data_IF_598439281242
#
_entry.id   IF_598439281242
#
_cell.length_a   1.000
_cell.length_b   1.000
_cell.length_c   1.000
_cell.angle_alpha   90.00
_cell.angle_beta   90.00
_cell.angle_gamma   90.00
#
_symmetry.space_group_name_H-M   'P 1'
#
loop_
_entity.id
_entity.type
_entity.pdbx_description
1 polymer ?
#
# COMPACT_ATOMS: atom_id res chain seq x y z
N UNK A 1 -8.60 -0.58 -3.55
CA UNK A 1 -7.77 -1.52 -4.50
C UNK A 1 -6.26 0.06 -4.52
N UNK A 2 -5.63 -0.15 -4.44
CA UNK A 2 -4.46 0.53 -3.97
C UNK A 2 -3.67 1.38 -5.37
N UNK A 3 -3.59 2.60 -5.42
CA UNK A 3 -3.58 3.70 -6.05
C UNK A 3 -1.95 4.26 -6.35
N UNK A 4 -1.67 4.44 -7.78
CA UNK A 4 -0.32 5.46 -7.76
C UNK A 4 -0.55 6.65 -7.76
N UNK A 5 -0.26 6.51 -5.95
CA UNK A 5 -0.50 7.96 -5.09
C UNK A 5 1.07 8.82 -6.43
N UNK A 6 0.95 10.07 -6.07
CA UNK A 6 2.60 10.78 -6.94
C UNK A 6 3.67 10.17 -6.54
N UNK A 7 4.00 9.33 -5.47
CA UNK A 7 5.19 9.11 -5.31
C UNK A 7 5.74 7.82 -5.57
N UNK A 8 4.84 6.98 -6.88
CA UNK A 8 5.05 5.86 -7.48
C UNK A 8 5.19 4.98 -6.22
N UNK A 9 4.04 5.05 -5.67
CA UNK A 9 4.05 3.82 -4.42
C UNK A 9 2.43 3.18 -4.36
N UNK A 10 2.88 1.83 -4.08
CA UNK A 10 1.15 1.15 -3.65
C UNK A 10 1.07 1.21 -2.38
N UNK A 11 -0.20 1.76 -1.36
CA UNK A 11 -0.22 1.83 -0.29
C UNK A 11 -1.42 0.74 0.13
N UNK A 12 -1.32 0.25 1.60
CA UNK A 12 -2.41 -0.45 2.12
C UNK A 12 -3.28 -0.26 2.52
N UNK A 13 -4.39 -0.26 2.70
CA UNK A 13 -5.56 -0.15 3.71
C UNK A 13 -6.23 -1.26 4.19
N UNK A 14 -6.52 -0.22 5.56
CA UNK A 14 -7.55 -1.68 6.86
C UNK A 14 -9.03 -1.03 6.16
N UNK A 15 -9.30 -2.30 5.76
CA UNK A 15 -11.09 -2.23 5.43
C UNK A 15 -11.08 -3.54 4.76
N UNK A 16 -12.74 -3.46 4.38
CA UNK A 16 -13.28 -4.75 3.36
C UNK A 16 -12.44 -4.66 2.12
N UNK A 17 -12.57 -6.05 1.73
CA UNK A 17 -12.23 -6.47 0.26
C UNK A 17 -12.54 -5.93 -0.60
N UNK A 18 -13.38 -4.84 -0.77
CA UNK A 18 -14.03 -3.61 -2.07
C UNK A 18 -14.06 -2.41 -1.48
N UNK A 19 -13.67 -2.25 -3.02
CA UNK A 19 -13.65 -0.22 -3.22
C UNK A 19 -15.26 0.51 -2.44
N UNK A 20 -15.45 0.68 -1.52
CA UNK A 20 -16.44 2.06 -1.33
C UNK A 20 -17.30 2.62 -2.08
N UNK A 21 -16.30 3.06 -3.15
CA UNK A 21 -16.48 3.93 -3.70
C UNK A 21 -16.01 5.57 -3.46
N UNK A 22 -15.40 5.44 -2.39
CA UNK A 22 -14.84 6.56 -1.72
C UNK A 22 -13.58 7.27 -2.87
N UNK A 23 -13.32 8.53 -2.58
CA UNK A 23 -12.25 9.08 -3.64
C UNK A 23 -11.32 9.00 -3.00
N UNK A 24 -10.78 9.36 -1.40
CA UNK A 24 -9.76 8.66 -1.04
C UNK A 24 -9.62 8.29 0.65
N UNK A 25 -8.95 7.19 0.90
CA UNK A 25 -8.37 6.77 2.25
C UNK A 25 -7.59 6.94 2.86
N UNK A 26 -7.41 6.80 4.13
CA UNK A 26 -6.47 6.57 5.02
C UNK A 26 -5.45 5.13 4.85
N UNK A 27 -4.39 5.45 4.97
CA UNK A 27 -3.73 4.26 4.79
C UNK A 27 -3.24 3.41 6.08
N UNK A 28 -2.28 2.03 5.68
CA UNK A 28 -1.60 1.67 6.95
C UNK A 28 -1.23 2.30 7.85
N UNK A 29 -0.23 3.43 6.76
CA UNK A 29 0.92 4.29 7.48
C UNK A 29 0.33 5.57 7.72
N UNK A 30 -0.69 6.18 7.66
CA UNK A 30 -1.95 7.45 8.40
C UNK A 30 -1.26 8.07 7.46
N UNK A 31 -1.20 7.95 6.17
CA UNK A 31 -1.01 8.72 5.14
C UNK A 31 -2.64 8.56 3.95
N UNK A 32 -3.16 10.05 4.14
CA UNK A 32 -4.79 9.84 2.99
C UNK A 32 -4.18 9.67 1.75
N UNK A 33 -4.60 9.18 0.84
CA UNK A 33 -4.42 9.11 -0.49
C UNK A 33 -5.36 9.38 -1.09
N UNK A 34 -5.75 10.04 -2.32
CA UNK A 34 -6.79 9.83 -3.54
C UNK A 34 -6.93 8.28 -4.00
N UNK A 35 -7.79 7.43 -3.99
CA UNK A 35 -8.21 6.03 -4.23
C UNK A 35 -8.35 6.35 -6.13
N UNK A 36 -7.55 5.79 -6.38
CA UNK A 36 -7.73 5.26 -8.43
C UNK A 36 -7.04 3.55 -8.86
N UNK A 37 -8.16 3.04 -9.59
CA UNK A 37 -8.38 1.44 -9.72
C UNK A 37 -6.66 1.67 -10.32
N UNK A 38 -5.73 0.63 -9.96
CA UNK A 38 -4.43 -0.02 -10.26
C UNK A 38 -4.71 -0.68 -11.76
N UNK A 39 -4.23 -0.30 -12.71
CA UNK A 39 -3.89 -1.40 -13.71
C UNK A 39 -2.85 -2.50 -13.63
N UNK A 40 -3.09 -3.67 -14.23
CA UNK A 40 -2.76 -4.89 -14.02
C UNK A 40 -0.41 -4.47 -14.00
N UNK A 41 -0.08 -3.43 -14.93
CA UNK A 41 0.87 -2.94 -14.73
C UNK A 41 1.87 -1.72 -14.11
N UNK A 42 0.65 -1.55 -12.81
CA UNK A 42 1.19 -0.80 -11.81
C UNK A 42 1.14 -1.79 -10.71
N UNK A 43 0.55 -2.88 -10.46
CA UNK A 43 1.08 -4.38 -9.66
C UNK A 43 2.21 -4.89 -10.04
N UNK A 44 2.97 -4.70 -11.54
CA UNK A 44 4.28 -5.52 -11.78
C UNK A 44 5.02 -4.12 -11.21
N UNK A 45 5.06 -3.16 -11.82
CA UNK A 45 6.01 -2.00 -11.78
C UNK A 45 5.97 -0.92 -10.13
N UNK A 46 5.18 -0.99 -9.74
CA UNK A 46 5.20 -0.09 -8.61
C UNK A 46 5.22 -0.79 -7.27
N UNK A 47 6.26 -0.23 -6.59
CA UNK A 47 6.41 -0.73 -5.24
C UNK A 47 5.66 -0.66 -3.85
N UNK A 48 5.40 -1.41 -3.15
CA UNK A 48 4.56 -1.32 -1.89
C UNK A 48 5.60 -0.33 -1.08
N UNK A 49 4.79 0.49 -0.86
CA UNK A 49 5.23 1.80 0.22
C UNK A 49 5.88 1.24 1.89
N UNK A 50 7.17 1.05 1.95
CA UNK A 50 7.80 0.36 3.15
C UNK A 50 7.16 0.32 4.20
N UNK A 51 6.30 1.33 5.28
CA UNK A 51 5.67 1.42 5.66
C UNK A 51 4.61 0.72 6.05
N UNK A 52 3.67 0.89 4.63
CA UNK A 52 2.91 -0.08 4.40
C UNK A 52 3.33 -1.69 4.29
N UNK A 53 4.24 -1.75 3.95
CA UNK A 53 5.18 -3.44 3.54
C UNK A 53 5.05 -4.25 5.24
N UNK A 54 6.14 -3.29 5.98
CA UNK A 54 6.32 -3.68 7.47
C UNK A 54 4.84 -3.63 7.66
N UNK A 55 3.99 -2.71 7.72
CA UNK A 55 2.64 -3.23 8.85
C UNK A 55 2.06 -4.10 8.56
N UNK A 56 2.30 -4.78 7.20
CA UNK A 56 1.26 -6.06 6.60
C UNK A 56 2.42 -6.89 7.01
N UNK A 57 3.34 -7.08 7.33
CA UNK A 57 4.33 -8.28 7.56
C UNK A 57 3.91 -8.09 9.19
N UNK A 58 4.18 -7.01 9.94
CA UNK A 58 3.63 -7.29 11.37
C UNK A 58 2.19 -8.22 11.99
N UNK A 59 1.40 -7.46 10.93
CA UNK A 59 0.08 -8.17 11.11
C UNK A 59 -0.06 -9.59 11.01
N UNK A 60 0.91 -9.88 9.80
CA UNK A 60 1.18 -11.92 9.58
C UNK A 60 2.32 -12.53 10.74
N UNK A 61 2.55 -11.61 12.08
CA UNK A 61 3.51 -11.87 12.55
C UNK A 61 4.93 -12.39 12.11
N UNK A 62 5.10 -11.99 10.82
CA UNK A 62 6.72 -11.43 9.94
C UNK A 62 7.08 -10.14 10.40
N UNK A 63 8.67 -10.56 10.83
CA UNK A 63 9.05 -9.04 11.38
C UNK A 63 9.83 -8.68 9.59
N UNK A 64 9.75 -7.62 9.57
CA UNK A 64 10.64 -6.86 8.01
C UNK A 64 11.40 -6.96 7.85
N UNK A 65 12.07 -7.69 7.51
CA UNK A 65 13.17 -8.46 6.60
C UNK A 65 14.35 -6.77 6.63
N UNK A 66 14.65 -6.41 7.75
CA UNK A 66 15.68 -5.36 7.46
C UNK A 66 17.22 -5.91 6.66
N UNK A 67 16.92 -6.04 5.74
CA UNK A 67 17.82 -6.19 4.16
C UNK A 67 18.78 -4.99 4.25
N UNK A 68 19.48 -5.15 5.07
CA UNK A 68 20.80 -4.09 5.24
C UNK A 68 21.78 -4.38 4.01
N UNK A 69 20.98 -4.29 2.67
CA UNK A 69 22.24 -4.04 1.61
C UNK A 69 22.94 -3.13 1.78
N UNK A 70 24.34 -3.72 2.17
CA UNK A 70 25.67 -2.91 1.58
C UNK A 70 26.04 -3.11 0.22
#
# INVERSE_FOLDING_TARGET
>A
MPVPHPDGRRYAFRGARRWSGCSQAETVCGVTVPLAAPSEMDWIWIPTCGACWAALLAEQGREPDSGTRQ
#
